data_IF_018743654651
#
_entry.id   IF_018743654651
#
_cell.length_a   1.000
_cell.length_b   1.000
_cell.length_c   1.000
_cell.angle_alpha   90.00
_cell.angle_beta   90.00
_cell.angle_gamma   90.00
#
_symmetry.space_group_name_H-M   'P 1'
#
loop_
_entity.id
_entity.type
_entity.pdbx_description
1 polymer ?
#
# COMPACT_ATOMS: atom_id res chain seq x y z
N UNK A 1 35.53 3.95 -5.86
CA UNK A 1 34.48 5.21 -6.16
C UNK A 1 33.30 4.35 -6.60
N UNK A 2 32.84 3.56 -7.79
CA UNK A 2 31.65 2.74 -8.57
C UNK A 2 31.10 1.93 -7.54
N UNK A 3 31.58 1.23 -7.18
CA UNK A 3 30.82 0.22 -5.83
C UNK A 3 30.19 0.66 -4.77
N UNK A 4 30.57 1.72 -4.45
CA UNK A 4 30.24 2.10 -3.32
C UNK A 4 28.43 3.02 -3.61
N UNK A 5 29.02 3.66 -4.54
CA UNK A 5 27.89 4.20 -5.13
C UNK A 5 26.73 3.32 -5.45
N UNK A 6 27.00 2.10 -6.46
CA UNK A 6 26.19 1.06 -6.51
C UNK A 6 25.39 0.74 -5.24
N UNK A 7 25.86 0.48 -4.70
CA UNK A 7 25.40 -0.36 -3.53
C UNK A 7 24.75 1.00 -2.33
N UNK A 8 24.97 2.02 -1.97
CA UNK A 8 24.19 3.18 -2.20
C UNK A 8 22.95 3.15 -2.62
N UNK A 9 22.77 3.32 -4.20
CA UNK A 9 21.77 3.05 -4.81
C UNK A 9 20.31 2.04 -4.72
N UNK A 10 21.08 0.97 -4.39
CA UNK A 10 20.53 -0.37 -4.32
C UNK A 10 20.01 -0.18 -2.69
N UNK A 11 20.35 0.30 -1.57
CA UNK A 11 20.53 0.53 -0.23
C UNK A 11 18.69 1.90 -0.38
N UNK A 12 18.95 2.59 -0.99
CA UNK A 12 17.98 3.70 -1.19
C UNK A 12 16.65 2.91 -1.89
N UNK A 13 16.96 2.20 -3.01
CA UNK A 13 15.75 1.93 -4.20
C UNK A 13 14.75 1.49 -2.81
N UNK A 14 14.91 0.59 -2.31
CA UNK A 14 13.60 -0.10 -1.69
C UNK A 14 12.60 0.85 -1.24
N UNK A 15 13.12 1.98 -0.61
CA UNK A 15 12.27 3.48 0.28
C UNK A 15 12.04 4.47 -1.11
N UNK A 16 12.36 4.12 -2.17
CA UNK A 16 11.79 4.77 -3.41
C UNK A 16 11.27 4.11 -4.13
N UNK A 17 10.93 2.91 -4.11
CA UNK A 17 10.01 1.95 -4.59
C UNK A 17 8.74 2.37 -3.94
N UNK A 18 8.74 2.18 -2.76
CA UNK A 18 7.74 2.32 -1.23
C UNK A 18 6.76 3.65 -1.79
N UNK A 19 8.07 4.37 -1.83
CA UNK A 19 7.58 6.39 -2.18
C UNK A 19 6.72 6.16 -3.39
N UNK A 20 6.78 5.73 -4.45
CA UNK A 20 6.16 5.97 -5.39
C UNK A 20 5.06 4.90 -5.68
N UNK A 21 4.95 3.80 -4.90
CA UNK A 21 3.83 3.19 -4.61
C UNK A 21 2.65 3.96 -3.63
N UNK A 22 3.17 4.41 -2.68
CA UNK A 22 2.42 4.89 -1.71
C UNK A 22 1.71 6.79 -2.17
N UNK A 23 2.57 7.60 -3.27
CA UNK A 23 2.33 8.45 -4.14
C UNK A 23 1.45 8.17 -4.78
N UNK A 24 1.59 6.97 -5.63
CA UNK A 24 0.37 6.80 -6.97
C UNK A 24 -0.66 5.90 -6.03
N UNK A 25 -0.84 5.52 -5.22
CA UNK A 25 -1.80 4.80 -4.16
C UNK A 25 -2.98 5.88 -4.18
N UNK A 26 -2.26 7.09 -2.95
CA UNK A 26 -3.01 8.46 -2.50
C UNK A 26 -4.11 8.97 -3.87
N UNK A 27 -3.00 8.77 -4.73
CA UNK A 27 -3.83 9.55 -6.23
C UNK A 27 -4.61 8.61 -7.12
N UNK A 28 -4.92 7.70 -6.63
CA UNK A 28 -5.91 6.28 -7.35
C UNK A 28 -6.89 6.55 -6.71
N UNK A 29 -6.47 6.34 -4.92
CA UNK A 29 -7.46 6.37 -3.95
C UNK A 29 -8.73 7.61 -3.77
N UNK A 30 -7.75 8.83 -4.67
CA UNK A 30 -8.65 10.12 -4.28
C UNK A 30 -9.13 10.17 -5.43
N UNK A 31 -8.91 9.51 -6.64
CA UNK A 31 -9.64 9.83 -8.26
C UNK A 31 -10.98 8.77 -7.51
N UNK A 32 -11.09 7.56 -7.38
CA UNK A 32 -11.29 6.43 -7.57
C UNK A 32 -12.88 7.00 -6.46
N UNK A 33 -12.75 7.24 -5.26
CA UNK A 33 -13.83 8.31 -4.48
C UNK A 33 -14.35 9.32 -4.71
N UNK A 34 -13.61 10.21 -5.68
CA UNK A 34 -14.28 11.40 -6.32
C UNK A 34 -15.37 10.80 -6.94
N UNK A 35 -15.35 10.33 -8.01
CA UNK A 35 -16.00 9.74 -9.06
C UNK A 35 -17.41 8.69 -8.72
N UNK A 36 -16.83 7.96 -7.59
CA UNK A 36 -17.92 7.38 -6.73
C UNK A 36 -19.17 8.59 -6.16
N UNK A 37 -18.83 9.56 -5.06
CA UNK A 37 -19.34 10.43 -4.98
C UNK A 37 -20.35 11.84 -6.08
N UNK A 38 -19.31 11.86 -6.71
CA UNK A 38 -19.71 13.00 -8.26
C UNK A 38 -21.14 11.92 -8.87
N UNK A 39 -20.54 10.55 -8.88
CA UNK A 39 -21.90 10.08 -9.79
C UNK A 39 -23.53 9.68 -8.84
N UNK A 40 -23.23 9.77 -7.34
CA UNK A 40 -24.41 9.44 -6.13
C UNK A 40 -24.51 7.62 -6.18
N UNK A 41 -24.36 6.88 -6.72
CA UNK A 41 -23.88 5.24 -6.27
C UNK A 41 -23.79 5.44 -4.78
N UNK A 42 -23.28 5.87 -4.37
CA UNK A 42 -23.38 5.79 -2.80
C UNK A 42 -24.44 5.69 -2.59
N UNK A 43 -26.02 6.62 -2.26
CA UNK A 43 -26.96 6.83 -2.01
C UNK A 43 -27.58 5.43 -2.41
N UNK A 44 -27.01 4.91 -3.66
CA UNK A 44 -28.01 3.62 -4.31
C UNK A 44 -27.79 2.44 -3.60
N UNK A 45 -26.42 2.56 -3.02
CA UNK A 45 -25.51 1.27 -2.48
C UNK A 45 -26.22 1.14 -0.82
N UNK A 46 -26.33 2.15 -0.26
CA UNK A 46 -27.00 2.58 0.96
C UNK A 46 -27.99 2.44 1.52
N UNK A 47 -29.21 1.84 0.05
CA UNK A 47 -30.51 1.94 0.03
C UNK A 47 -30.86 0.52 -0.04
N UNK A 48 -29.53 -0.24 -0.23
CA UNK A 48 -29.71 -1.49 -1.08
C UNK A 48 -29.63 -3.11 0.90
N UNK A 49 -30.51 -3.60 0.62
CA UNK A 49 -30.09 -4.12 2.02
C UNK A 49 -28.58 -5.28 1.97
N UNK A 50 -27.86 -4.61 1.84
CA UNK A 50 -26.48 -5.14 1.56
C UNK A 50 -25.84 -4.84 3.18
N UNK A 51 -25.03 -5.73 3.31
CA UNK A 51 -24.30 -6.14 4.74
C UNK A 51 -23.31 -5.29 4.45
N UNK A 52 -22.83 -3.96 5.37
CA UNK A 52 -21.88 -2.65 5.02
C UNK A 52 -20.17 -3.49 5.11
N UNK A 53 -19.73 -4.85 5.49
CA UNK A 53 -19.08 -5.32 5.60
C UNK A 53 -18.67 -5.60 4.13
N UNK A 54 -19.71 -6.06 3.54
CA UNK A 54 -19.41 -6.96 2.18
C UNK A 54 -19.23 -5.31 1.17
N UNK A 55 -19.61 -4.69 1.47
CA UNK A 55 -19.44 -3.01 0.61
C UNK A 55 -17.96 -2.54 1.11
N UNK A 56 -17.50 -2.39 1.97
CA UNK A 56 -15.79 -2.28 2.42
C UNK A 56 -14.75 -3.34 1.66
N UNK A 57 -15.35 -5.22 1.83
CA UNK A 57 -14.63 -5.42 1.13
C UNK A 57 -14.23 -5.58 -0.40
N UNK A 58 -15.77 -5.10 -0.96
CA UNK A 58 -15.47 -5.00 -2.49
C UNK A 58 -14.87 -3.78 -2.53
N UNK A 59 -15.00 -2.53 -1.71
CA UNK A 59 -14.41 -1.46 -2.26
C UNK A 59 -12.60 -1.50 -2.08
N UNK A 60 -12.21 -2.03 -1.14
CA UNK A 60 -11.18 -2.85 -0.33
C UNK A 60 -10.37 -3.76 -1.70
N UNK A 61 -11.05 -4.55 -2.25
CA UNK A 61 -10.75 -5.23 -3.31
C UNK A 61 -10.65 -4.74 -4.93
N UNK A 62 -11.45 -3.88 -5.14
CA UNK A 62 -11.61 -2.42 -6.50
C UNK A 62 -10.07 -2.01 -6.22
N UNK A 63 -9.82 -1.12 -4.88
CA UNK A 63 -8.50 -0.62 -4.86
C UNK A 63 -7.40 -1.50 -4.80
N UNK A 64 -7.25 -2.71 -4.38
CA UNK A 64 -6.18 -3.77 -4.38
C UNK A 64 -6.02 -3.86 -5.87
N UNK A 65 -6.84 -4.15 -6.49
CA UNK A 65 -6.87 -4.65 -7.99
C UNK A 65 -6.07 -3.39 -8.94
N UNK A 66 -6.50 -2.23 -8.66
CA UNK A 66 -6.15 -0.53 -8.85
C UNK A 66 -4.79 -1.06 -8.45
N UNK A 67 -4.27 -1.06 -7.52
CA UNK A 67 -2.82 -0.85 -7.16
C UNK A 67 -2.14 -2.20 -7.90
N UNK A 68 -2.70 -3.28 -7.80
CA UNK A 68 -1.67 -4.31 -8.57
C UNK A 68 -1.71 -3.88 -9.98
N UNK A 69 -2.53 -3.35 -10.55
CA UNK A 69 -2.32 -3.15 -12.33
C UNK A 69 -1.22 -1.99 -12.48
N UNK A 70 -1.44 -1.07 -11.31
CA UNK A 70 -0.24 0.01 -11.01
C UNK A 70 0.93 -0.64 -11.19
N UNK A 71 1.52 -1.44 -9.54
CA UNK A 71 2.14 -1.98 -9.50
C UNK A 71 3.34 -2.69 -10.55
N UNK A 72 2.28 -3.63 -11.74
CA UNK A 72 2.37 -4.08 -12.68
C UNK A 72 3.26 -3.73 -13.60
N UNK A 73 3.02 -2.24 -13.98
CA UNK A 73 3.75 -1.14 -14.98
C UNK A 73 5.07 -0.45 -13.87
N UNK A 74 4.90 -0.13 -12.82
CA UNK A 74 5.69 0.75 -12.26
C UNK A 74 6.95 -0.24 -11.77
N UNK A 75 6.46 -1.45 -11.28
CA UNK A 75 8.09 -2.33 -10.56
C UNK A 75 8.74 -2.49 -11.69
N UNK A 76 8.24 -3.26 -13.28
CA UNK A 76 9.05 -3.16 -14.13
C UNK A 76 9.90 -1.93 -14.56
N UNK A 77 9.65 -1.23 -14.90
CA UNK A 77 9.90 0.60 -15.23
C UNK A 77 10.35 1.07 -13.93
N UNK A 78 10.85 0.56 -12.70
CA UNK A 78 11.68 0.83 -11.60
C UNK A 78 13.02 0.36 -11.97
N UNK A 79 12.75 -1.06 -11.75
CA UNK A 79 14.01 -1.81 -12.42
C UNK A 79 14.66 -1.47 -13.16
N UNK A 80 14.20 -1.01 -14.44
CA UNK A 80 14.92 -0.87 -15.63
C UNK A 80 15.58 0.24 -15.53
N UNK A 81 14.75 1.84 -14.78
CA UNK A 81 15.47 2.89 -14.88
C UNK A 81 16.16 3.01 -13.63
N UNK A 82 16.22 2.36 -12.41
CA UNK A 82 17.06 2.29 -11.10
C UNK A 82 17.51 1.46 -11.16
N UNK A 83 17.72 0.08 -11.37
CA UNK A 83 18.57 -0.81 -11.01
C UNK A 83 19.38 -1.68 -12.26
N UNK A 84 19.12 -0.63 -13.22
CA UNK A 84 19.44 -1.18 -14.68
C UNK A 84 21.65 -0.95 -14.97
N UNK A 85 22.20 -2.15 -14.47
CA UNK A 85 23.51 -2.53 -14.15
C UNK A 85 23.55 -2.83 -13.07
N UNK A 86 22.91 -2.55 -11.97
CA UNK A 86 22.65 -3.01 -10.44
C UNK A 86 23.53 -4.70 -10.74
N UNK A 87 24.15 -5.39 -9.91
CA UNK A 87 24.17 -6.78 -9.66
C UNK A 87 22.94 -7.10 -8.83
N UNK A 88 22.27 -7.53 -9.30
CA UNK A 88 20.70 -8.02 -8.19
C UNK A 88 21.12 -9.34 -8.12
N UNK A 89 20.90 -9.32 -6.35
CA UNK A 89 20.96 -10.38 -5.46
C UNK A 89 20.20 -11.62 -5.87
N UNK A 90 20.22 -13.04 -6.13
CA UNK A 90 19.53 -13.88 -6.51
C UNK A 90 18.06 -13.87 -5.51
N UNK A 91 18.29 -13.41 -4.80
CA UNK A 91 16.84 -12.97 -3.07
C UNK A 91 16.18 -12.22 -4.17
N UNK A 92 16.53 -11.20 -5.01
CA UNK A 92 15.36 -9.98 -6.37
C UNK A 92 14.48 -10.22 -5.73
N UNK A 93 13.38 -11.68 -6.87
CA UNK A 93 11.88 -12.28 -6.56
C UNK A 93 11.35 -12.08 -5.82
N UNK A 94 12.19 -12.18 -4.06
CA UNK A 94 10.94 -12.09 -2.98
C UNK A 94 10.96 -10.98 -2.75
N UNK A 95 11.11 -9.61 -3.39
CA UNK A 95 10.09 -8.29 -3.70
C UNK A 95 8.92 -8.78 -3.15
N UNK A 96 8.17 -9.55 -4.54
CA UNK A 96 7.16 -9.87 -4.90
C UNK A 96 6.37 -9.79 -3.53
N UNK A 97 6.92 -11.02 -2.42
CA UNK A 97 6.04 -10.66 -1.05
C UNK A 97 6.21 -9.14 -0.14
N UNK A 98 7.03 -8.61 0.32
CA UNK A 98 6.38 -7.36 0.57
C UNK A 98 5.88 -6.71 -0.17
N UNK A 99 5.86 -6.68 -1.64
CA UNK A 99 4.73 -6.06 -2.38
C UNK A 99 3.39 -6.31 -2.23
N UNK A 100 2.90 -7.35 -2.43
CA UNK A 100 2.01 -8.20 -2.15
C UNK A 100 1.14 -7.72 -0.58
N UNK A 101 2.13 -8.37 0.24
CA UNK A 101 1.50 -7.71 1.83
C UNK A 101 1.38 -6.28 1.98
N UNK A 102 2.24 -5.42 1.50
CA UNK A 102 2.18 -3.82 1.61
C UNK A 102 0.64 -3.31 0.52
N UNK A 103 0.71 -3.69 -0.82
CA UNK A 103 -0.19 -3.41 -1.17
C UNK A 103 -1.78 -3.80 -0.63
N UNK A 104 -2.13 -4.91 0.05
CA UNK A 104 -3.14 -5.37 0.60
C UNK A 104 -3.49 -4.68 2.11
N UNK A 105 -2.68 -4.32 2.34
CA UNK A 105 -2.54 -3.32 3.96
C UNK A 105 -2.65 -1.69 3.10
N UNK A 106 -1.87 -1.16 2.54
CA UNK A 106 -2.03 0.08 1.64
C UNK A 106 -3.87 0.47 1.22
N UNK A 107 -3.97 -0.60 0.68
CA UNK A 107 -5.42 -0.50 0.08
C UNK A 107 -6.87 -0.92 1.38
N UNK A 108 -6.87 -1.69 2.29
CA UNK A 108 -7.24 -1.84 3.30
C UNK A 108 -7.21 -0.39 4.51
N UNK A 109 -6.31 -0.06 4.51
CA UNK A 109 -6.25 1.46 4.98
C UNK A 109 -6.39 3.08 4.50
N UNK A 110 -6.28 2.38 2.87
CA UNK A 110 -6.59 3.66 2.27
C UNK A 110 -7.93 3.72 2.00
N UNK A 111 -8.79 2.44 1.65
CA UNK A 111 -10.52 2.42 1.52
C UNK A 111 -11.05 2.41 2.61
N UNK A 112 -10.48 2.28 4.24
CA UNK A 112 -10.93 3.12 5.62
C UNK A 112 -10.82 4.28 6.16
N UNK A 113 -9.80 4.81 5.87
CA UNK A 113 -9.42 6.15 5.46
C UNK A 113 -10.38 7.25 4.82
N UNK A 114 -10.66 6.87 3.43
CA UNK A 114 -10.94 7.39 2.59
C UNK A 114 -12.90 7.30 2.66
N UNK A 115 -12.99 6.49 3.25
CA UNK A 115 -14.31 6.34 3.68
C UNK A 115 -14.82 6.86 5.07
N UNK A 116 -14.01 7.51 6.23
CA UNK A 116 -14.01 7.88 6.93
C UNK A 116 -14.31 10.22 6.35
N UNK A 117 -13.51 9.91 5.50
CA UNK A 117 -12.76 11.82 4.84
C UNK A 117 -14.53 11.66 3.85
N UNK A 118 -15.31 11.37 3.51
CA UNK A 118 -16.30 11.31 2.25
C UNK A 118 -17.09 12.75 2.79
N UNK A 119 -17.00 13.11 3.59
CA UNK A 119 -18.23 14.34 3.90
C UNK A 119 -17.04 15.56 4.05
N UNK A 120 -15.77 15.30 3.93
CA UNK A 120 -15.26 16.79 4.91
C UNK A 120 -14.53 17.32 3.32
N UNK A 121 -15.07 18.47 3.75
CA UNK A 121 -13.97 19.33 3.02
C UNK A 121 -12.41 19.40 3.14
N UNK A 122 -11.83 19.38 2.22
CA UNK A 122 -10.31 19.39 1.68
C UNK A 122 -10.30 18.20 2.10
N UNK A 123 -11.07 16.88 1.64
CA UNK A 123 -10.81 15.07 2.04
C UNK A 123 -9.13 14.75 1.42
N UNK A 124 -9.12 15.30 -0.02
CA UNK A 124 -7.44 14.92 -0.12
C UNK A 124 -6.14 14.85 0.48
N UNK A 125 -6.42 16.31 1.29
CA UNK A 125 -5.51 16.39 2.17
C UNK A 125 -5.60 15.87 3.56
N UNK A 126 -6.66 15.73 3.90
CA UNK A 126 -7.04 14.91 4.86
C UNK A 126 -6.38 13.63 4.76
N UNK A 127 -6.83 13.34 3.98
CA UNK A 127 -6.48 11.70 3.55
C UNK A 127 -5.04 11.72 3.47
N UNK A 128 -3.95 12.01 2.97
CA UNK A 128 -2.80 12.10 3.01
C UNK A 128 -2.29 12.40 4.21
N UNK A 129 -2.52 13.71 5.06
CA UNK A 129 -2.12 14.06 6.61
C UNK A 129 -2.18 12.15 7.47
N UNK A 130 -3.36 12.06 7.12
CA UNK A 130 -4.02 10.74 8.18
C UNK A 130 -3.35 9.15 7.60
N UNK A 131 -3.13 9.38 6.65
CA UNK A 131 -2.56 7.78 5.59
C UNK A 131 -1.12 7.78 6.03
N UNK A 132 0.01 8.90 5.82
CA UNK A 132 1.14 9.20 5.90
C UNK A 132 1.41 8.39 7.68
N UNK A 133 0.90 8.55 8.74
CA UNK A 133 1.34 8.38 9.97
C UNK A 133 0.32 6.71 10.13
N UNK A 134 -0.22 6.65 9.62
CA UNK A 134 -1.16 5.22 9.91
C UNK A 134 -0.55 4.16 9.06
N UNK A 135 -0.10 3.97 7.91
CA UNK A 135 0.32 3.23 7.29
C UNK A 135 2.45 3.18 7.45
N UNK A 136 2.65 4.11 8.63
CA UNK A 136 3.82 4.40 8.09
C UNK A 136 4.93 2.78 9.05
N UNK A 137 3.88 2.51 10.34
CA UNK A 137 4.58 1.21 10.88
C UNK A 137 4.44 0.10 9.57
N UNK A 138 3.37 -0.06 8.83
CA UNK A 138 3.55 -1.07 7.28
C UNK A 138 4.44 -0.91 6.47
N UNK A 139 4.49 0.64 6.12
CA UNK A 139 5.78 0.81 5.60
C UNK A 139 7.43 0.66 5.70
N UNK A 140 7.51 1.06 6.54
CA UNK A 140 8.65 0.99 7.44
C UNK A 140 9.20 -0.30 7.27
N UNK A 141 8.04 -1.30 7.42
CA UNK A 141 8.29 -3.19 7.66
C UNK A 141 8.58 -3.52 6.05
N UNK A 142 7.57 -3.13 5.21
CA UNK A 142 8.03 -3.52 3.77
C UNK A 142 9.13 -2.85 3.10
N UNK A 143 9.32 -1.28 3.50
CA UNK A 143 10.91 -0.68 2.88
C UNK A 143 12.04 -1.73 3.30
N UNK A 144 11.73 -2.82 4.97
CA UNK A 144 13.02 -3.11 5.37
C UNK A 144 12.64 -4.27 4.81
N UNK A 145 11.64 -5.49 4.69
CA UNK A 145 12.06 -6.28 3.55
C UNK A 145 12.75 -6.40 2.02
N UNK A 146 12.00 -5.04 1.35
CA UNK A 146 12.28 -5.08 0.33
C UNK A 146 14.05 -4.37 0.27
N UNK A 147 15.17 -3.88 0.92
CA UNK A 147 15.97 -2.98 0.96
C UNK A 147 16.58 -5.07 1.32
N UNK A 148 16.44 -5.86 2.45
CA UNK A 148 17.16 -7.19 2.58
C UNK A 148 16.86 -8.20 0.94
N UNK A 149 15.90 -7.83 0.23
CA UNK A 149 15.73 -8.53 -0.53
C UNK A 149 16.58 -8.28 -1.76
N UNK A 150 16.92 -7.00 -2.07
CA UNK A 150 17.90 -6.41 -2.93
C UNK A 150 18.61 -6.41 -2.36
N UNK A 151 19.24 -6.35 -1.74
CA UNK A 151 20.81 -5.92 -1.57
C UNK A 151 21.50 -7.95 -0.72
N UNK A 152 20.72 -8.77 -0.67
CA UNK A 152 21.11 -10.27 -0.61
C UNK A 152 22.19 -10.33 0.46
N UNK A 153 22.02 -10.06 1.76
CA UNK A 153 23.13 -9.78 2.12
C UNK A 153 23.09 -11.18 3.27
N UNK A 154 24.03 -12.05 3.06
CA UNK A 154 23.90 -13.48 3.91
C UNK A 154 23.81 -13.25 5.50
N UNK A 155 22.79 -14.10 6.36
CA UNK A 155 22.64 -13.34 7.43
C UNK A 155 21.71 -12.79 7.82
N UNK A 156 20.70 -12.04 6.53
CA UNK A 156 19.80 -10.89 6.96
C UNK A 156 18.42 -11.65 6.74
N UNK A 157 18.22 -13.32 6.29
CA UNK A 157 16.81 -13.89 5.97
C UNK A 157 15.88 -13.61 6.71
N UNK A 158 16.69 -14.11 7.94
CA UNK A 158 15.50 -13.78 9.52
C UNK A 158 14.90 -12.35 9.77
N UNK A 159 15.64 -11.35 9.05
CA UNK A 159 15.45 -9.67 9.31
C UNK A 159 14.30 -9.70 8.46
N UNK A 160 14.14 -10.34 6.95
CA UNK A 160 13.44 -10.27 6.30
C UNK A 160 12.02 -10.90 6.73
N UNK A 161 12.09 -12.14 6.86
CA UNK A 161 10.75 -12.96 7.54
C UNK A 161 10.20 -12.52 8.61
N UNK A 162 11.06 -11.59 9.51
CA UNK A 162 10.63 -10.92 10.82
C UNK A 162 9.94 -9.56 9.88
N UNK A 163 10.15 -8.96 8.99
CA UNK A 163 10.20 -7.22 8.52
C UNK A 163 8.50 -8.19 7.81
N UNK A 164 8.96 -8.91 7.52
CA UNK A 164 7.63 -9.74 6.61
C UNK A 164 6.31 -9.82 7.22
N UNK A 165 6.83 -10.57 8.23
CA UNK A 165 5.79 -11.18 9.98
C UNK A 165 5.33 -9.50 10.33
N UNK A 166 5.65 -8.91 10.50
CA UNK A 166 5.34 -7.64 10.99
C UNK A 166 4.77 -6.95 10.22
N UNK A 167 4.60 -6.36 8.77
CA UNK A 167 3.44 -6.05 7.65
C UNK A 167 2.09 -7.06 7.95
N UNK A 168 2.71 -8.22 7.69
CA UNK A 168 1.35 -9.33 7.98
C UNK A 168 0.38 -9.28 9.34
N UNK A 169 0.85 -8.93 10.21
CA UNK A 169 0.54 -8.67 11.27
C UNK A 169 -0.48 -7.48 11.51
N UNK A 170 0.25 -6.08 10.65
CA UNK A 170 -0.45 -5.11 10.60
C UNK A 170 -1.49 -4.93 9.84
N UNK A 171 -1.50 -5.68 8.76
CA UNK A 171 -2.62 -5.73 8.07
C UNK A 171 -3.71 -6.31 8.55
N UNK A 172 -3.56 -7.66 9.48
CA UNK A 172 -4.32 -8.11 9.94
C UNK A 172 -5.19 -7.28 11.02
N UNK A 173 -4.37 -6.67 11.60
CA UNK A 173 -5.15 -5.89 12.87
C UNK A 173 -5.92 -4.56 12.55
N UNK A 174 -5.02 -3.88 11.01
CA UNK A 174 -6.25 -2.89 10.50
C UNK A 174 -7.42 -3.01 9.41
N UNK A 175 -7.05 -4.68 9.13
CA UNK A 175 -8.36 -5.09 8.58
C UNK A 175 -9.76 -5.76 9.29
N UNK A 176 -8.99 -5.89 10.73
CA UNK A 176 -10.17 -6.57 11.63
C UNK A 176 -10.54 -5.05 12.47
N UNK A 177 -9.53 -3.82 12.64
CA UNK A 177 -10.08 -2.94 13.06
C UNK A 177 -11.35 -2.20 11.84
N UNK A 178 -10.89 -1.77 10.75
CA UNK A 178 -11.66 -1.58 9.43
C UNK A 178 -13.15 -2.00 9.42
N UNK A 179 -12.94 -3.60 8.95
CA UNK A 179 -14.17 -4.14 9.41
C UNK A 179 -15.39 -3.37 10.56
N UNK A 180 -14.78 -3.72 11.88
CA UNK A 180 -15.33 -3.16 13.23
C UNK A 180 -15.84 -1.48 13.07
N UNK A 181 -14.81 -0.78 12.63
CA UNK A 181 -15.28 0.44 12.42
C UNK A 181 -16.33 0.61 11.54
N UNK A 182 -16.45 0.28 10.20
CA UNK A 182 -17.19 0.49 9.41
C UNK A 182 -18.36 0.35 9.31
N UNK A 183 -18.84 -0.58 10.32
CA UNK A 183 -20.15 -0.43 10.83
C UNK A 183 -21.03 0.70 11.73
N UNK A 184 -19.62 1.35 12.22
CA UNK A 184 -19.71 2.96 13.17
C UNK A 184 -20.21 4.14 11.87
N UNK A 185 -18.92 3.89 11.55
CA UNK A 185 -18.95 5.05 10.76
C UNK A 185 -19.88 4.86 9.10
N UNK A 186 -20.86 4.61 9.16
CA UNK A 186 -21.74 4.63 8.23
C UNK A 186 -23.07 4.99 9.10
N UNK A 187 -23.26 4.75 10.10
CA UNK A 187 -24.82 5.01 11.24
C UNK A 187 -24.27 6.91 11.52
N UNK A 188 -23.33 7.59 11.74
CA UNK A 188 -23.48 8.95 11.87
C UNK A 188 -23.36 9.53 10.50
#
# INVERSE_FOLDING_TARGET
>A
AQVGDKLQVVSFAGGLLWALIVFTSLLGLNRSFSHETESGCLEGVLLAPIDRAVVFLAKATSNLLFLLMVELVTVPLFFVFFLSGAELSPATPMILLPLLVGTIGVAGVGTLLSTMAIDTRGRDVLLAILFIPVAFPLLYACVSATGVALMGVEGTFATFWRSLALAAAYDVVMIAAAWGLYEFALDS
#
